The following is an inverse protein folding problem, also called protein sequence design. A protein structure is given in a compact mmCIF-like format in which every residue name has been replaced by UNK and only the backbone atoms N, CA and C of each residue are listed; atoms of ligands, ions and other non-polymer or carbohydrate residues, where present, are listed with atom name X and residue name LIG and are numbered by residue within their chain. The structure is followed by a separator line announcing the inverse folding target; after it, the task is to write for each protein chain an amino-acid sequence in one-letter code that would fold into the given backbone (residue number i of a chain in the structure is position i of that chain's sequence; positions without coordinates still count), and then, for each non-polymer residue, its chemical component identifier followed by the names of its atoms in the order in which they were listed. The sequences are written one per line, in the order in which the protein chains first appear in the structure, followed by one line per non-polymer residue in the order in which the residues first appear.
data_IF_429759297675
#
_entry.id   IF_429759297675
#
_cell.length_a   1.000
_cell.length_b   1.000
_cell.length_c   1.000
_cell.angle_alpha   90.00
_cell.angle_beta   90.00
_cell.angle_gamma   90.00
#
_symmetry.space_group_name_H-M   'P 1'
#
loop_
_entity.id
_entity.type
_entity.pdbx_description
1 polymer ?
#
# COMPACT_ATOMS: atom_id res chain seq x y z
N UNK A 1 6.41 15.70 -12.57
CA UNK A 1 6.15 15.63 -14.14
C UNK A 1 5.62 13.56 -13.92
N UNK A 2 4.44 13.42 -15.13
CA UNK A 2 3.80 12.13 -14.77
C UNK A 2 4.57 11.62 -16.71
N UNK A 3 4.89 10.92 -16.85
CA UNK A 3 5.15 9.92 -17.85
C UNK A 3 4.76 8.55 -18.21
N UNK A 4 4.79 8.39 -18.79
CA UNK A 4 4.01 7.18 -19.47
C UNK A 4 5.17 6.59 -20.29
N UNK A 5 5.73 5.23 -19.84
CA UNK A 5 6.59 4.56 -20.20
C UNK A 5 6.44 3.34 -20.72
N UNK A 6 5.76 3.39 -22.06
CA UNK A 6 4.45 2.37 -22.93
C UNK A 6 5.68 1.61 -23.98
N UNK A 7 7.08 2.13 -24.22
CA UNK A 7 7.86 1.28 -24.62
C UNK A 7 7.92 -0.04 -25.14
N UNK A 8 7.49 -0.79 -24.39
CA UNK A 8 7.29 -2.60 -24.33
C UNK A 8 5.90 -2.82 -24.57
N UNK A 9 5.49 -2.69 -26.24
CA UNK A 9 4.48 -2.95 -26.83
C UNK A 9 3.81 -4.47 -26.61
N UNK A 10 4.44 -5.10 -25.97
CA UNK A 10 4.03 -6.47 -25.51
C UNK A 10 3.50 -7.15 -24.32
N UNK A 11 3.96 -5.85 -23.34
CA UNK A 11 3.46 -5.84 -22.30
C UNK A 11 2.02 -4.75 -22.20
N UNK A 12 1.65 -4.19 -23.31
CA UNK A 12 0.40 -3.08 -23.06
C UNK A 12 -0.55 -4.15 -22.09
N UNK A 13 -1.18 -3.25 -21.10
CA UNK A 13 -2.83 -3.35 -20.51
C UNK A 13 -3.63 -2.17 -20.82
N UNK A 14 -4.30 -2.42 -21.23
CA UNK A 14 -5.68 -1.71 -21.44
C UNK A 14 -6.25 -1.42 -19.87
N UNK A 15 -6.30 0.28 -19.72
CA UNK A 15 -6.46 0.64 -18.15
C UNK A 15 -5.86 0.64 -17.46
N UNK A 16 -4.55 0.41 -17.84
CA UNK A 16 -3.21 0.93 -16.85
C UNK A 16 -3.10 2.18 -16.46
N UNK A 17 -3.35 3.17 -17.33
CA UNK A 17 -2.93 4.99 -16.95
C UNK A 17 -4.39 5.20 -15.95
N UNK A 18 -5.57 4.89 -17.02
CA UNK A 18 -6.66 5.21 -15.84
C UNK A 18 -6.78 5.00 -14.32
N UNK A 19 -5.80 3.26 -13.94
CA UNK A 19 -5.50 2.97 -12.98
C UNK A 19 -4.12 4.15 -12.05
N UNK A 20 -3.48 4.82 -12.82
CA UNK A 20 -1.96 5.64 -12.21
C UNK A 20 -3.32 6.89 -11.80
N UNK A 21 -4.15 7.67 -12.58
CA UNK A 21 -4.80 8.77 -12.84
C UNK A 21 -5.55 8.74 -11.47
N UNK A 22 -6.37 7.85 -11.34
CA UNK A 22 -7.42 7.32 -9.93
C UNK A 22 -6.72 7.18 -8.89
N UNK A 23 -5.17 6.64 -8.50
CA UNK A 23 -4.22 6.57 -7.72
C UNK A 23 -3.83 8.01 -7.04
N UNK A 24 -3.50 8.58 -8.21
CA UNK A 24 -2.66 9.57 -8.09
C UNK A 24 -4.25 10.86 -7.57
N UNK A 25 -5.21 10.89 -7.74
CA UNK A 25 -6.57 11.28 -7.25
C UNK A 25 -6.87 10.87 -5.67
N UNK A 26 -7.00 9.69 -5.49
CA UNK A 26 -7.26 9.26 -4.40
C UNK A 26 -6.13 9.23 -2.87
N UNK A 27 -5.13 9.52 -3.53
CA UNK A 27 -3.53 9.64 -2.88
C UNK A 27 -3.68 11.57 -2.27
N UNK A 28 -4.22 12.21 -3.19
CA UNK A 28 -3.88 13.70 -3.04
C UNK A 28 -3.28 13.85 -3.32
N UNK A 29 -2.09 13.34 -4.24
CA UNK A 29 -0.87 13.57 -5.09
C UNK A 29 -1.19 14.40 -6.50
N UNK A 30 -0.44 15.52 -6.82
CA UNK A 30 -0.24 15.75 -7.70
C UNK A 30 0.63 16.11 -8.50
N UNK A 31 0.64 15.96 -9.77
CA UNK A 31 1.97 16.71 -11.12
C UNK A 31 1.60 17.80 -11.68
N UNK A 32 2.55 18.86 -11.85
CA UNK A 32 2.46 20.01 -12.69
C UNK A 32 2.35 19.68 -14.19
N UNK A 33 2.67 18.78 -14.83
CA UNK A 33 2.74 18.55 -16.12
C UNK A 33 2.85 16.63 -16.63
N UNK A 34 2.12 16.48 -17.30
CA UNK A 34 1.76 15.06 -17.49
C UNK A 34 1.21 15.12 -19.01
N UNK A 35 1.15 13.86 -19.51
CA UNK A 35 -0.12 13.45 -21.04
C UNK A 35 -1.44 14.67 -21.26
N UNK A 36 -2.03 15.16 -20.11
CA UNK A 36 -3.12 15.80 -20.03
C UNK A 36 -2.96 17.11 -19.26
N UNK A 37 -1.52 17.08 -19.29
CA UNK A 37 -1.23 18.42 -18.64
C UNK A 37 0.14 19.20 -19.23
N UNK A 38 0.36 19.85 -20.59
CA UNK A 38 1.39 20.00 -20.97
C UNK A 38 2.13 21.37 -20.37
N UNK A 39 3.28 20.74 -20.33
CA UNK A 39 4.30 21.91 -19.40
C UNK A 39 5.08 22.04 -20.34
N UNK A 40 5.14 22.03 -22.02
CA UNK A 40 6.05 22.31 -22.82
C UNK A 40 7.19 21.16 -23.53
N UNK A 41 7.50 20.67 -22.63
CA UNK A 41 8.85 19.23 -23.06
C UNK A 41 8.20 17.57 -23.70
N UNK A 42 6.68 17.64 -23.83
CA UNK A 42 6.05 16.66 -24.13
C UNK A 42 6.19 16.49 -25.71
N UNK A 43 6.04 15.20 -26.29
CA UNK A 43 5.14 14.34 -25.81
C UNK A 43 5.20 13.46 -24.60
N UNK A 44 4.13 13.37 -23.50
CA UNK A 44 4.61 12.76 -22.64
C UNK A 44 4.35 10.96 -21.79
N UNK A 45 4.03 10.12 -23.24
CA UNK A 45 3.57 8.91 -23.27
C UNK A 45 4.90 8.50 -24.73
N UNK A 46 5.80 7.93 -23.84
CA UNK A 46 7.34 7.57 -24.73
C UNK A 46 6.47 6.61 -26.04
N UNK A 47 5.67 6.14 -26.39
CA UNK A 47 5.18 5.51 -27.96
C UNK A 47 4.69 6.47 -28.97
N UNK A 48 3.79 7.66 -28.28
CA UNK A 48 4.10 9.02 -29.23
C UNK A 48 5.50 10.03 -29.42
N UNK A 49 6.27 9.93 -28.63
CA UNK A 49 7.52 10.51 -28.41
C UNK A 49 8.14 9.65 -29.62
N UNK A 50 8.34 8.86 -29.08
CA UNK A 50 8.92 8.06 -30.88
C UNK A 50 8.43 8.21 -31.91
N UNK A 51 7.27 8.45 -32.22
CA UNK A 51 6.84 9.01 -33.72
C UNK A 51 7.44 10.36 -33.80
N UNK A 52 8.41 11.13 -33.16
CA UNK A 52 8.40 12.29 -33.61
C UNK A 52 10.09 12.10 -34.20
N UNK A 53 10.53 10.60 -33.50
CA UNK A 53 12.11 10.38 -34.15
C UNK A 53 13.14 10.95 -33.25
N UNK A 54 12.82 11.36 -32.33
CA UNK A 54 13.62 12.04 -31.36
C UNK A 54 15.05 10.70 -30.86
N UNK A 55 14.39 9.16 -30.34
CA UNK A 55 15.37 8.38 -30.03
C UNK A 55 16.80 7.80 -31.01
N UNK A 56 15.79 7.89 -32.29
CA UNK A 56 16.86 7.59 -33.58
C UNK A 56 17.27 8.92 -34.16
N UNK A 57 16.98 10.06 -34.18
CA UNK A 57 17.77 10.92 -33.93
C UNK A 57 19.35 11.02 -32.81
N UNK A 58 19.29 11.00 -31.49
CA UNK A 58 19.99 10.62 -30.33
C UNK A 58 20.45 9.08 -31.24
N UNK A 59 20.73 8.15 -31.02
CA UNK A 59 20.85 7.11 -31.28
C UNK A 59 21.92 7.09 -32.55
N UNK A 60 21.63 8.01 -33.55
CA UNK A 60 22.43 8.25 -34.89
C UNK A 60 23.72 9.24 -34.31
N UNK A 61 23.08 10.28 -33.11
CA UNK A 61 24.50 11.11 -32.76
C UNK A 61 25.22 10.36 -32.02
N UNK A 62 24.94 9.58 -31.03
CA UNK A 62 26.20 8.23 -30.81
C UNK A 62 26.66 7.41 -31.34
N UNK A 63 26.18 6.87 -32.51
CA UNK A 63 27.12 6.38 -34.00
C UNK A 63 27.93 7.62 -34.61
N UNK A 64 27.54 8.54 -35.06
CA UNK A 64 28.26 9.63 -35.50
C UNK A 64 29.53 9.97 -34.61
N UNK A 65 29.84 9.37 -33.22
CA UNK A 65 30.61 10.07 -31.97
C UNK A 65 30.93 8.69 -31.72
N UNK A 66 30.60 7.85 -32.52
CA UNK A 66 31.72 5.87 -32.28
C UNK A 66 31.31 5.28 -30.81
N UNK A 67 30.14 5.91 -30.02
CA UNK A 67 29.75 4.98 -28.94
C UNK A 67 27.93 4.33 -29.14
N UNK A 68 27.80 4.15 -30.34
CA UNK A 68 27.14 3.40 -30.53
C UNK A 68 27.59 3.05 -32.09
N UNK A 69 26.67 1.63 -32.41
CA UNK A 69 27.07 0.98 -33.63
C UNK A 69 26.15 0.30 -33.89
N UNK A 70 25.43 0.10 -35.51
CA UNK A 70 24.97 -0.78 -35.91
C UNK A 70 25.16 -2.46 -35.90
N UNK A 71 24.29 -3.24 -35.64
CA UNK A 71 24.48 -4.60 -34.96
C UNK A 71 23.39 -5.50 -36.22
N UNK A 72 23.93 -6.27 -36.70
CA UNK A 72 23.23 -7.19 -37.99
C UNK A 72 23.34 -8.43 -37.77
N UNK A 73 23.46 -8.63 -36.50
CA UNK A 73 23.84 -10.10 -35.70
C UNK A 73 22.20 -10.82 -35.82
N UNK A 74 21.65 -12.01 -36.12
CA UNK A 74 20.71 -12.60 -36.04
C UNK A 74 20.97 -13.59 -34.67
N UNK A 75 19.24 -14.07 -33.99
CA UNK A 75 19.08 -14.37 -33.10
C UNK A 75 20.35 -15.98 -33.29
N UNK A 76 20.50 -16.59 -33.99
CA UNK A 76 21.50 -17.97 -33.97
C UNK A 76 22.97 -17.75 -33.46
N UNK A 77 23.35 -16.46 -33.85
CA UNK A 77 24.51 -15.92 -34.01
C UNK A 77 24.51 -15.43 -32.41
N UNK A 78 24.21 -14.89 -32.39
CA UNK A 78 23.30 -14.15 -30.75
C UNK A 78 23.89 -15.60 -28.91
N UNK A 79 22.56 -16.20 -29.74
CA UNK A 79 22.88 -17.80 -28.63
C UNK A 79 24.02 -18.33 -28.80
N UNK A 80 25.16 -17.93 -29.61
CA UNK A 80 26.23 -18.74 -29.97
C UNK A 80 27.43 -18.42 -29.01
N UNK A 81 27.22 -17.14 -28.68
CA UNK A 81 28.31 -16.28 -27.74
C UNK A 81 28.58 -16.98 -26.21
N UNK A 82 29.30 -17.08 -26.73
CA UNK A 82 29.96 -17.96 -25.07
C UNK A 82 29.84 -16.85 -23.70
N UNK A 83 29.15 -17.56 -22.77
CA UNK A 83 29.85 -17.14 -21.48
C UNK A 83 30.80 -16.29 -21.02
N UNK A 84 31.52 -15.63 -20.61
CA UNK A 84 32.33 -14.97 -20.37
C UNK A 84 32.02 -15.20 -18.40
N UNK A 85 33.38 -15.45 -17.82
CA UNK A 85 33.73 -15.26 -16.07
C UNK A 85 34.02 -14.01 -15.93
N UNK A 86 33.72 -13.40 -15.26
CA UNK A 86 34.38 -11.56 -14.81
C UNK A 86 34.04 -12.12 -13.10
N UNK A 87 35.14 -11.70 -12.39
CA UNK A 87 35.06 -12.11 -11.25
C UNK A 87 34.61 -12.82 -10.34
N UNK A 88 34.25 -14.13 -11.38
CA UNK A 88 33.28 -15.29 -10.47
C UNK A 88 31.69 -15.22 -10.88
N UNK A 89 31.76 -13.89 -11.80
CA UNK A 89 30.53 -14.00 -12.73
C UNK A 89 30.47 -14.29 -13.43
N UNK A 90 28.90 -15.28 -14.35
CA UNK A 90 28.94 -15.54 -15.43
C UNK A 90 28.23 -14.64 -16.40
N UNK A 91 28.83 -13.58 -17.08
CA UNK A 91 28.38 -13.21 -17.93
C UNK A 91 28.20 -13.15 -19.44
N UNK A 92 27.04 -13.04 -19.85
CA UNK A 92 26.48 -12.93 -21.29
C UNK A 92 26.98 -11.77 -21.95
N UNK A 93 28.65 -11.22 -22.37
CA UNK A 93 28.98 -10.15 -23.31
C UNK A 93 28.38 -10.08 -24.23
N UNK A 94 28.22 -9.09 -25.13
CA UNK A 94 28.15 -9.18 -26.87
C UNK A 94 29.70 -9.22 -27.01
N UNK A 95 30.06 -9.84 -28.12
CA UNK A 95 31.76 -9.80 -28.85
C UNK A 95 31.91 -8.45 -29.41
N UNK A 96 31.15 -7.79 -29.67
CA UNK A 96 31.00 -6.08 -30.13
C UNK A 96 31.63 -6.96 -31.93
N UNK A 97 31.15 -8.03 -32.56
CA UNK A 97 31.50 -8.01 -33.94
C UNK A 97 31.48 -7.19 -34.54
N UNK A 98 29.77 -6.90 -34.38
CA UNK A 98 29.57 -5.79 -35.74
C UNK A 98 30.09 -4.54 -35.63
N UNK A 99 30.83 -4.20 -34.75
CA UNK A 99 31.50 -2.76 -34.60
C UNK A 99 33.11 -3.09 -35.41
N UNK A 100 33.05 -4.09 -35.93
CA UNK A 100 34.52 -4.30 -36.86
C UNK A 100 34.02 -3.74 -38.39
N UNK A 101 32.57 -3.67 -38.72
CA UNK A 101 32.02 -3.69 -39.68
C UNK A 101 32.31 -2.11 -41.15
N UNK A 102 33.04 -1.95 -41.95
CA UNK A 102 33.30 -0.68 -42.31
C UNK A 102 32.11 0.12 -42.64
N UNK A 103 32.39 1.05 -43.48
CA UNK A 103 31.15 2.26 -43.35
C UNK A 103 30.18 1.76 -44.76
N UNK A 104 30.85 1.07 -45.88
CA UNK A 104 30.62 0.32 -47.28
C UNK A 104 29.94 -0.62 -46.62
N UNK A 105 30.13 -2.06 -45.85
CA UNK A 105 29.23 -3.11 -45.19
C UNK A 105 28.42 -2.47 -44.84
N UNK A 106 28.15 -1.85 -44.16
CA UNK A 106 27.18 -0.90 -43.03
C UNK A 106 25.89 -0.30 -43.86
N UNK A 107 26.10 0.43 -44.69
CA UNK A 107 25.64 0.79 -46.09
C UNK A 107 25.00 -0.13 -46.64
N UNK A 108 25.37 -0.79 -47.41
CA UNK A 108 24.89 -1.93 -48.06
C UNK A 108 23.91 -3.03 -47.25
N UNK A 109 24.41 -3.37 -45.93
CA UNK A 109 23.59 -4.06 -45.23
C UNK A 109 22.38 -3.20 -44.95
N UNK A 110 22.24 -2.00 -44.54
CA UNK A 110 21.01 -1.03 -44.50
C UNK A 110 20.29 -1.10 -46.11
N UNK A 111 21.16 -1.19 -47.50
CA UNK A 111 20.59 -0.74 -48.37
C UNK A 111 19.27 -2.07 -48.38
N UNK A 112 20.53 -3.09 -48.52
CA UNK A 112 19.57 -4.67 -48.26
C UNK A 112 18.26 -4.81 -47.47
N UNK A 113 17.98 -3.90 -46.65
CA UNK A 113 17.08 -3.86 -45.39
C UNK A 113 17.18 -4.95 -44.47
N UNK A 114 18.50 -5.00 -43.99
CA UNK A 114 18.68 -5.90 -43.25
C UNK A 114 18.17 -5.61 -41.81
N UNK A 115 17.25 -6.85 -41.05
CA UNK A 115 17.26 -6.02 -40.18
C UNK A 115 18.62 -5.79 -38.82
N UNK A 116 18.16 -4.66 -38.00
CA UNK A 116 19.76 -4.15 -37.65
C UNK A 116 18.79 -4.01 -36.20
N UNK A 117 19.66 -4.14 -35.18
CA UNK A 117 19.52 -2.93 -33.81
C UNK A 117 20.69 -2.18 -33.39
N UNK A 118 20.35 -1.05 -32.71
CA UNK A 118 21.67 -0.23 -32.66
C UNK A 118 21.96 -0.57 -31.07
N UNK A 119 23.54 -0.60 -30.76
CA UNK A 119 23.90 -1.05 -29.36
C UNK A 119 24.89 0.24 -29.41
N UNK A 120 24.65 0.27 -27.51
CA UNK A 120 25.80 1.30 -26.93
C UNK A 120 27.12 0.37 -27.24
N UNK A 121 28.36 1.60 -27.36
CA UNK A 121 29.53 0.90 -27.40
C UNK A 121 30.54 1.41 -26.21
N UNK A 122 30.08 0.06 -25.08
CA UNK A 122 31.42 0.77 -24.08
C UNK A 122 32.16 0.05 -24.23
N UNK A 123 33.39 1.09 -23.34
CA UNK A 123 34.60 0.35 -23.38
C UNK A 123 34.33 -1.15 -22.42
N UNK A 124 36.16 -1.48 -22.62
CA UNK A 124 36.13 -2.91 -21.87
C UNK A 124 36.90 -2.56 -21.28
N UNK A 125 37.84 -1.60 -20.80
CA UNK A 125 38.75 -1.14 -19.86
C UNK A 125 38.24 -0.33 -18.90
N UNK A 126 39.20 -0.22 -18.02
CA UNK A 126 38.30 0.94 -16.89
C UNK A 126 37.49 0.70 -15.75
N UNK A 127 37.01 1.52 -15.48
CA UNK A 127 35.73 1.72 -14.22
C UNK A 127 35.22 2.51 -14.48
N UNK A 128 33.80 2.09 -14.51
CA UNK A 128 32.57 3.59 -14.35
C UNK A 128 32.10 3.95 -13.04
N UNK A 129 31.49 5.07 -12.52
CA UNK A 129 31.80 5.22 -11.21
C UNK A 129 30.41 5.98 -11.38
N UNK A 130 29.10 5.79 -10.45
CA UNK A 130 27.63 6.57 -10.37
C UNK A 130 27.81 7.14 -9.01
N UNK A 131 27.32 8.53 -8.39
CA UNK A 131 26.88 8.12 -7.73
C UNK A 131 25.08 8.69 -7.07
N UNK A 132 24.73 7.93 -6.26
CA UNK A 132 23.47 7.82 -5.21
C UNK A 132 23.60 8.30 -4.41
N UNK A 133 22.53 9.13 -4.20
CA UNK A 133 22.33 9.66 -2.49
C UNK A 133 21.93 9.29 -1.37
N UNK A 134 21.65 8.08 -1.58
CA UNK A 134 21.55 6.73 -0.40
C UNK A 134 22.68 6.12 -0.70
N UNK A 135 23.31 5.26 -1.53
CA UNK A 135 24.06 4.31 -1.43
C UNK A 135 25.85 4.74 -1.75
N UNK A 136 25.61 6.23 -1.84
CA UNK A 136 26.98 6.59 -2.04
C UNK A 136 27.39 6.11 -3.49
N UNK A 137 28.97 6.62 -3.96
CA UNK A 137 29.51 5.66 -4.81
C UNK A 137 30.03 4.66 -5.43
N UNK A 138 28.90 3.90 -6.17
CA UNK A 138 29.28 2.72 -6.55
C UNK A 138 29.98 2.54 -8.04
N UNK A 139 30.92 2.15 -8.12
CA UNK A 139 31.46 1.82 -9.03
C UNK A 139 31.70 0.33 -9.68
N UNK A 140 32.14 0.10 -10.49
CA UNK A 140 31.62 -1.20 -11.78
C UNK A 140 33.30 -0.93 -13.08
N UNK A 141 33.81 -2.48 -12.84
CA UNK A 141 34.51 -2.41 -13.89
C UNK A 141 33.92 -2.83 -15.39
N UNK A 142 34.48 -1.75 -16.17
CA UNK A 142 33.73 -1.33 -17.87
C UNK A 142 33.45 -2.68 -18.16
N UNK A 143 34.15 -3.49 -17.85
CA UNK A 143 34.37 -5.06 -18.75
C UNK A 143 33.16 -6.14 -18.53
N UNK A 144 32.25 -5.54 -16.88
CA UNK A 144 31.21 -6.44 -16.51
C UNK A 144 29.61 -5.11 -17.34
N UNK A 145 29.73 -4.01 -18.06
CA UNK A 145 29.40 -3.33 -19.08
C UNK A 145 28.82 -3.80 -19.87
N UNK A 146 27.42 -4.77 -20.30
CA UNK A 146 27.27 -5.01 -21.84
C UNK A 146 26.81 -4.11 -22.69
N UNK A 147 27.24 -4.08 -24.33
CA UNK A 147 26.30 -3.08 -25.12
C UNK A 147 25.02 -3.42 -25.33
N UNK A 148 24.50 -2.86 -24.44
CA UNK A 148 22.85 -2.69 -24.41
C UNK A 148 21.93 -2.07 -25.76
N UNK A 149 21.15 -2.86 -26.18
CA UNK A 149 20.08 -2.34 -27.50
C UNK A 149 19.85 -0.95 -26.85
N UNK A 150 19.99 -0.38 -27.99
CA UNK A 150 19.31 1.45 -27.57
C UNK A 150 18.11 1.09 -28.54
N UNK A 151 18.35 0.94 -29.37
CA UNK A 151 17.06 0.84 -30.60
C UNK A 151 17.43 -0.66 -31.26
N UNK A 152 15.66 -1.05 -30.86
CA UNK A 152 15.36 -2.25 -31.45
C UNK A 152 15.35 -2.51 -32.95
N UNK A 153 15.54 -4.02 -33.48
CA UNK A 153 14.74 -4.25 -34.96
C UNK A 153 13.43 -3.71 -35.08
N UNK A 154 12.46 -3.44 -34.79
CA UNK A 154 11.15 -3.00 -34.25
C UNK A 154 11.27 -0.93 -35.23
N UNK A 155 12.68 -0.62 -34.48
CA UNK A 155 12.87 1.17 -33.88
C UNK A 155 12.05 1.80 -33.18
N UNK A 156 11.38 0.81 -32.07
CA UNK A 156 11.58 1.11 -30.89
C UNK A 156 12.78 1.11 -30.03
N UNK A 157 12.76 2.17 -29.19
CA UNK A 157 14.10 2.32 -27.83
C UNK A 157 13.67 1.31 -27.06
N UNK A 158 14.72 0.86 -26.30
CA UNK A 158 14.62 -0.07 -25.16
C UNK A 158 14.60 1.29 -24.24
N UNK A 159 13.60 0.73 -22.85
CA UNK A 159 13.57 1.61 -21.93
C UNK A 159 14.82 2.41 -21.41
N UNK A 160 15.72 1.41 -21.12
CA UNK A 160 17.14 1.99 -20.81
C UNK A 160 17.30 3.02 -21.56
N UNK A 161 17.33 2.88 -22.79
CA UNK A 161 17.64 3.98 -23.77
C UNK A 161 16.79 5.55 -23.97
N UNK A 162 15.41 4.81 -23.66
CA UNK A 162 14.41 6.20 -23.62
C UNK A 162 14.43 6.89 -22.60
N UNK A 163 14.36 6.61 -21.51
CA UNK A 163 14.74 7.37 -20.38
C UNK A 163 15.86 8.24 -20.32
N UNK A 164 16.63 7.59 -20.43
CA UNK A 164 18.11 8.65 -20.36
C UNK A 164 17.74 9.82 -21.50
N UNK A 165 17.81 9.54 -22.60
CA UNK A 165 16.55 10.63 -23.55
C UNK A 165 15.61 11.63 -22.72
N UNK A 166 14.59 10.86 -22.41
CA UNK A 166 13.42 11.52 -22.10
C UNK A 166 13.88 12.31 -20.74
N UNK A 167 14.87 12.16 -19.61
CA UNK A 167 15.43 12.80 -18.77
C UNK A 167 16.25 13.42 -19.12
N UNK A 168 17.08 13.59 -19.41
CA UNK A 168 18.08 14.90 -20.34
C UNK A 168 16.92 16.02 -21.34
N UNK A 169 16.04 14.97 -22.24
CA UNK A 169 15.53 16.82 -22.95
C UNK A 169 13.95 16.66 -22.31
N UNK A 170 13.52 16.68 -21.61
CA UNK A 170 12.23 17.10 -20.37
C UNK A 170 13.51 17.91 -19.33
N UNK A 171 14.23 17.66 -18.99
CA UNK A 171 15.10 18.56 -18.31
C UNK A 171 14.99 17.84 -16.61
N UNK A 172 14.79 16.17 -16.66
CA UNK A 172 14.43 15.59 -14.78
C UNK A 172 16.09 15.90 -14.46
N UNK A 173 15.72 16.69 -12.66
CA UNK A 173 17.12 16.84 -12.01
C UNK A 173 17.42 15.82 -11.29
N UNK A 174 16.68 15.29 -10.95
CA UNK A 174 16.17 13.64 -9.48
C UNK A 174 15.40 12.39 -10.40
N UNK A 175 16.10 11.53 -10.48
CA UNK A 175 15.64 9.95 -10.70
C UNK A 175 15.37 9.36 -9.63
N UNK A 176 14.26 8.99 -9.05
CA UNK A 176 13.91 8.10 -7.70
C UNK A 176 13.26 7.06 -8.26
N UNK A 177 13.79 5.62 -7.76
CA UNK A 177 13.15 4.83 -8.23
C UNK A 177 13.41 3.61 -7.71
N UNK A 178 13.45 2.22 -7.57
CA UNK A 178 13.72 0.87 -6.72
C UNK A 178 14.94 0.27 -7.10
N UNK A 179 15.32 0.12 -5.95
CA UNK A 179 17.08 -0.54 -5.83
C UNK A 179 17.86 -1.37 -6.79
N UNK A 180 16.39 -2.18 -7.60
CA UNK A 180 16.63 -3.47 -8.77
C UNK A 180 17.41 -2.48 -9.71
N UNK A 181 17.29 -1.07 -9.79
CA UNK A 181 18.01 -0.29 -10.97
C UNK A 181 19.93 -0.10 -10.86
N UNK A 182 20.45 -0.35 -9.53
CA UNK A 182 21.57 -0.30 -9.21
C UNK A 182 22.26 -0.72 -10.03
N UNK A 183 22.59 -1.66 -10.29
CA UNK A 183 22.86 -2.55 -11.41
C UNK A 183 22.94 -1.69 -12.98
N UNK A 184 21.87 -1.48 -13.95
CA UNK A 184 21.81 -0.82 -14.65
C UNK A 184 21.96 0.75 -14.38
N UNK A 185 22.83 1.31 -13.40
CA UNK A 185 22.79 2.83 -13.12
C UNK A 185 24.14 3.68 -13.98
N UNK A 186 24.94 2.32 -13.98
CA UNK A 186 26.61 2.63 -14.45
C UNK A 186 26.36 2.51 -16.36
N UNK A 187 25.14 1.86 -16.72
CA UNK A 187 25.06 1.72 -18.23
C UNK A 187 24.53 3.18 -18.85
N UNK A 188 23.70 4.02 -17.97
CA UNK A 188 23.05 5.07 -17.94
C UNK A 188 24.33 6.24 -18.09
N UNK A 189 25.24 5.84 -16.87
CA UNK A 189 26.21 7.30 -16.59
C UNK A 189 27.12 6.77 -18.27
N UNK A 190 27.03 6.38 -18.55
CA UNK A 190 28.06 5.94 -19.70
C UNK A 190 27.34 6.61 -20.71
N UNK A 191 25.87 6.55 -20.88
CA UNK A 191 25.15 7.35 -21.76
C UNK A 191 25.40 8.43 -21.80
N UNK A 192 24.74 9.38 -20.64
CA UNK A 192 25.18 10.45 -20.34
C UNK A 192 26.60 10.88 -20.52
N UNK A 193 27.83 10.34 -20.59
CA UNK A 193 29.03 11.05 -20.64
C UNK A 193 29.49 10.99 -22.13
N UNK A 194 28.94 9.82 -23.21
CA UNK A 194 28.69 10.09 -24.59
C UNK A 194 27.93 11.00 -25.13
N UNK A 195 27.32 10.99 -24.59
CA UNK A 195 26.46 12.40 -24.56
C UNK A 195 27.24 13.42 -24.52
N UNK A 196 27.84 13.81 -23.42
CA UNK A 196 28.15 15.36 -22.93
C UNK A 196 27.32 16.25 -21.81
N UNK A 197 26.39 15.11 -21.48
CA UNK A 197 25.41 15.81 -20.60
C UNK A 197 25.68 15.80 -19.27
N UNK A 198 24.82 16.63 -18.31
CA UNK A 198 24.64 15.95 -17.33
C UNK A 198 24.12 15.14 -16.22
N UNK A 199 24.69 14.08 -15.97
CA UNK A 199 24.05 13.17 -14.97
C UNK A 199 22.87 13.73 -13.99
N UNK A 200 21.88 13.09 -13.79
CA UNK A 200 20.98 13.46 -12.69
C UNK A 200 21.32 13.34 -11.75
N UNK A 201 20.60 13.70 -10.44
CA UNK A 201 20.65 12.76 -8.94
C UNK A 201 19.75 11.22 -9.01
N UNK A 202 21.12 10.87 -8.29
CA UNK A 202 19.95 9.35 -8.45
C UNK A 202 19.79 9.52 -7.25
N UNK A 203 18.16 8.85 -6.75
CA UNK A 203 17.55 8.06 -5.55
C UNK A 203 17.11 6.98 -5.74
N UNK A 204 18.13 5.75 -5.03
CA UNK A 204 17.67 4.33 -5.20
C UNK A 204 16.65 4.22 -4.05
N UNK A 205 15.74 3.96 -3.88
CA UNK A 205 14.45 3.73 -3.02
C UNK A 205 14.99 1.78 -2.57
N UNK A 206 14.80 1.61 -1.22
CA UNK A 206 15.20 0.07 -0.59
C UNK A 206 14.28 -0.48 -0.88
N UNK A 207 13.87 -1.90 -1.35
CA UNK A 207 12.89 -2.97 -1.39
C UNK A 207 12.06 -3.26 0.12
N UNK A 208 10.60 -3.14 -0.52
CA UNK A 208 9.62 -3.30 0.65
C UNK A 208 9.41 -5.05 -0.01
N UNK A 209 9.42 -5.71 1.55
CA UNK A 209 9.32 -7.00 1.43
C UNK A 209 8.37 -7.29 2.61
N UNK A 210 8.06 -8.92 2.49
CA UNK A 210 7.01 -9.11 3.05
C UNK A 210 7.60 -9.81 4.63
N UNK A 211 7.21 -10.42 5.50
CA UNK A 211 7.90 -10.75 6.98
C UNK A 211 9.16 -11.95 6.49
N UNK A 212 9.16 -12.37 5.60
CA UNK A 212 10.36 -13.63 5.03
C UNK A 212 11.51 -13.08 4.57
N UNK A 213 11.48 -11.54 4.12
CA UNK A 213 12.33 -11.18 3.67
C UNK A 213 12.12 -11.09 2.12
N UNK A 214 10.90 -11.24 1.21
CA UNK A 214 10.76 -11.95 0.30
C UNK A 214 10.42 -10.97 -0.30
N UNK A 215 10.42 -10.14 -1.74
CA UNK A 215 9.64 -9.06 -2.43
C UNK A 215 8.06 -9.26 -2.43
N UNK A 216 7.78 -8.13 -2.02
CA UNK A 216 6.13 -8.25 -1.73
C UNK A 216 5.63 -9.13 -3.25
N UNK A 217 4.59 -9.81 -3.27
CA UNK A 217 3.83 -10.22 -4.56
C UNK A 217 2.17 -9.65 -4.75
N UNK A 218 1.93 -9.21 -5.91
CA UNK A 218 0.54 -9.54 -6.10
C UNK A 218 -0.13 -10.61 -5.41
N UNK A 219 0.29 -11.49 -5.07
CA UNK A 219 -0.35 -12.48 -4.41
C UNK A 219 -0.65 -12.85 -2.89
N UNK A 220 0.31 -11.94 -2.69
CA UNK A 220 -0.16 -12.05 -1.11
C UNK A 220 -1.48 -10.60 -0.37
N UNK A 221 -2.10 -10.48 -1.37
CA UNK A 221 -3.19 -9.73 -1.20
C UNK A 221 -3.50 -8.49 -0.76
N UNK A 222 -1.63 -7.62 -0.34
CA UNK A 222 -1.51 -6.40 0.14
C UNK A 222 -0.78 -5.68 -0.91
N UNK A 223 -0.32 -6.04 -1.97
CA UNK A 223 0.65 -5.80 -3.22
C UNK A 223 -0.22 -4.35 -4.19
N UNK A 224 -1.16 -4.13 -3.83
CA UNK A 224 -1.45 -2.75 -4.73
C UNK A 224 -2.35 -1.93 -3.51
N UNK A 225 -2.21 -0.44 -4.05
CA UNK A 225 -2.72 0.51 -3.48
C UNK A 225 -4.44 0.37 -3.09
N UNK A 226 -5.29 0.30 -4.71
CA UNK A 226 -6.55 -0.31 -4.70
C UNK A 226 -7.18 -1.50 -4.04
N UNK A 227 -5.76 -2.75 -3.91
CA UNK A 227 -6.61 -3.73 -3.07
C UNK A 227 -6.75 -3.28 -1.39
N UNK A 228 -5.77 -2.50 -1.11
CA UNK A 228 -5.88 -1.90 0.74
C UNK A 228 -7.17 -1.35 0.58
N UNK A 229 -7.51 -0.37 -0.24
CA UNK A 229 -8.97 0.42 -0.27
C UNK A 229 -10.01 -0.21 0.10
N UNK A 230 -9.55 -1.31 -0.97
CA UNK A 230 -10.99 -2.56 -1.01
C UNK A 230 -11.14 -3.17 0.36
N UNK A 231 -9.75 -3.28 0.90
CA UNK A 231 -9.82 -4.38 2.69
C UNK A 231 -10.26 -3.21 3.59
N UNK A 232 -10.73 -1.54 2.83
CA UNK A 232 -11.42 -0.59 3.73
C UNK A 232 -10.09 0.32 4.62
N UNK A 233 -9.24 0.16 4.06
CA UNK A 233 -8.48 1.42 4.50
C UNK A 233 -8.23 2.55 4.06
N UNK A 234 -8.00 3.99 4.73
CA UNK A 234 -7.68 4.84 3.94
C UNK A 234 -7.30 5.70 3.28
N UNK A 235 -7.21 6.69 2.18
CA UNK A 235 -6.31 6.64 0.98
C UNK A 235 -5.14 7.20 1.85
N UNK A 236 -5.51 8.16 3.23
CA UNK A 236 -4.33 8.77 3.75
C UNK A 236 -3.54 8.24 4.80
N UNK A 237 -4.19 7.22 5.39
CA UNK A 237 -3.45 5.95 6.40
C UNK A 237 -1.83 5.01 5.79
N UNK A 238 -2.59 4.77 4.54
CA UNK A 238 -1.94 3.68 3.35
C UNK A 238 -0.66 4.92 3.11
N UNK A 239 -1.27 6.25 2.56
CA UNK A 239 0.32 7.23 2.03
C UNK A 239 0.92 7.33 3.19
N UNK A 240 0.64 7.53 4.59
CA UNK A 240 1.04 7.69 5.55
C UNK A 240 2.38 6.87 6.04
N UNK A 241 1.74 5.49 6.09
CA UNK A 241 2.16 4.15 6.55
C UNK A 241 3.28 3.84 4.85
N UNK A 242 3.00 4.22 3.94
CA UNK A 242 4.11 3.99 2.76
C UNK A 242 5.15 5.30 3.04
N UNK A 243 4.70 6.34 3.34
CA UNK A 243 5.96 7.47 3.68
C UNK A 243 6.81 6.94 4.99
N UNK A 244 6.51 6.27 5.81
CA UNK A 244 6.97 5.54 7.02
C UNK A 244 8.04 4.27 6.47
N UNK A 245 8.00 3.55 5.41
CA UNK A 245 8.36 2.46 4.86
C UNK A 245 9.74 2.70 4.24
N UNK A 246 10.95 3.04 5.77
CA UNK A 246 12.03 3.52 5.20
C UNK A 246 12.30 4.60 5.63
N UNK A 247 11.76 5.33 5.70
CA UNK A 247 11.93 6.79 6.40
C UNK A 247 11.58 7.28 7.37
N UNK A 248 12.47 7.88 8.17
CA UNK A 248 11.80 8.35 9.52
C UNK A 248 12.07 9.50 9.93
N UNK A 249 10.76 10.17 10.65
CA UNK A 249 10.89 11.71 10.79
C UNK A 249 12.18 11.76 11.87
N UNK A 250 12.19 13.87 12.73
CA UNK A 250 13.34 13.65 13.52
C UNK A 250 12.72 13.36 14.71
N UNK A 251 11.11 13.47 15.54
CA UNK A 251 10.51 13.24 16.22
C UNK A 251 9.98 12.07 16.44
N UNK A 252 10.18 10.80 16.34
CA UNK A 252 9.75 9.59 16.13
C UNK A 252 7.84 9.55 15.86
N UNK A 253 7.35 10.79 15.40
CA UNK A 253 5.90 10.36 15.36
C UNK A 253 5.64 9.96 14.16
N UNK A 254 4.16 8.94 14.06
CA UNK A 254 3.83 8.22 13.39
C UNK A 254 2.96 8.65 12.25
N UNK A 255 1.55 9.26 13.22
CA UNK A 255 0.60 9.87 12.25
C UNK A 255 1.18 11.50 12.01
N UNK A 256 0.57 11.16 10.17
CA UNK A 256 1.05 12.64 9.43
C UNK A 256 -0.24 13.00 8.06
N UNK A 257 -0.41 14.07 8.31
CA UNK A 257 -1.52 14.61 7.37
C UNK A 257 -0.58 14.59 6.08
N UNK A 258 -1.29 14.48 4.84
CA UNK A 258 -0.14 14.77 3.62
C UNK A 258 0.46 16.25 3.62
N UNK A 259 0.06 17.37 4.09
CA UNK A 259 0.82 18.44 4.16
C UNK A 259 1.81 18.58 4.85
N UNK A 260 1.86 17.68 6.28
CA UNK A 260 3.14 17.67 6.95
C UNK A 260 4.05 16.56 6.53
N UNK A 261 3.31 15.79 5.72
CA UNK A 261 4.71 14.85 4.75
C UNK A 261 5.42 15.41 4.35
N UNK A 262 4.58 16.49 3.25
CA UNK A 262 5.14 17.31 2.08
C UNK A 262 6.11 18.15 2.78
N UNK A 263 6.03 18.56 4.27
CA UNK A 263 6.97 19.43 4.98
C UNK A 263 8.22 19.06 5.24
N UNK A 264 7.60 17.59 5.85
CA UNK A 264 8.98 17.20 6.90
C UNK A 264 9.52 16.33 6.02
N UNK A 265 9.23 15.40 4.85
CA UNK A 265 9.98 14.49 4.34
C UNK A 265 11.15 14.74 3.75
N UNK A 266 12.36 14.35 3.92
CA UNK A 266 13.58 14.56 3.22
C UNK A 266 13.97 13.38 2.90
N UNK A 267 14.34 12.64 1.74
CA UNK A 267 14.71 11.42 0.80
C UNK A 267 15.93 11.47 1.57
N UNK A 268 16.97 12.11 1.97
CA UNK A 268 17.96 11.81 2.55
C UNK A 268 18.32 10.70 4.08
N UNK A 269 17.31 11.16 4.11
CA UNK A 269 16.89 10.41 5.55
C UNK A 269 15.99 8.89 5.61
N UNK A 270 16.20 8.27 4.19
CA UNK A 270 15.55 7.13 4.20
C UNK A 270 16.91 6.21 4.21
N UNK A 271 16.45 4.85 4.48
CA UNK A 271 17.30 3.53 4.96
C UNK A 271 17.71 3.00 4.09
N UNK A 272 18.86 2.73 3.92
CA UNK A 272 19.21 1.54 2.61
C UNK A 272 18.86 0.57 2.88
N UNK A 273 18.10 0.04 4.28
CA UNK A 273 17.91 -1.47 4.57
C UNK A 273 16.18 -1.77 3.95
N UNK A 274 15.96 -2.69 3.24
CA UNK A 274 14.51 -3.50 2.82
C UNK A 274 13.70 -3.11 4.15
N UNK A 275 12.45 -2.76 3.69
CA UNK A 275 11.62 -2.18 4.41
C UNK A 275 10.48 -3.74 4.94
N UNK A 276 9.92 -4.03 6.05
CA UNK A 276 8.95 -5.05 5.87
C UNK A 276 7.87 -4.52 6.19
N UNK A 277 6.65 -4.71 5.51
CA UNK A 277 5.50 -4.41 4.91
C UNK A 277 4.79 -5.44 6.27
N UNK A 278 4.21 -4.17 7.57
CA UNK A 278 3.44 -5.30 8.35
C UNK A 278 1.75 -4.39 8.49
N UNK A 279 1.08 -5.66 8.01
CA UNK A 279 0.07 -5.12 8.07
C UNK A 279 -0.76 -5.02 9.24
N UNK A 280 -0.15 -5.48 10.29
CA UNK A 280 -0.82 -5.10 11.95
C UNK A 280 -0.48 -3.58 12.36
N UNK A 281 0.98 -2.99 11.37
CA UNK A 281 1.01 -1.40 11.76
C UNK A 281 0.39 -0.45 11.01
N UNK A 282 -0.40 -0.76 9.83
CA UNK A 282 -1.14 -0.38 8.78
C UNK A 282 -2.14 -0.17 9.54
N UNK A 283 -2.98 -1.65 9.99
CA UNK A 283 -4.41 -1.07 10.78
C UNK A 283 -4.07 -0.65 11.95
N UNK A 284 -3.46 -0.43 13.01
CA UNK A 284 -3.48 0.49 13.84
C UNK A 284 -3.55 2.10 13.65
N UNK A 285 -2.55 2.59 12.45
CA UNK A 285 -2.46 3.77 12.17
C UNK A 285 -3.87 3.96 11.57
N UNK A 286 -4.31 3.30 10.33
CA UNK A 286 -5.75 3.10 10.37
C UNK A 286 -6.88 3.31 10.92
N UNK A 287 -6.63 3.11 12.25
CA UNK A 287 -7.68 3.27 13.51
C UNK A 287 -7.18 4.45 13.87
N UNK A 288 -6.14 5.08 13.80
CA UNK A 288 -5.80 6.52 14.51
C UNK A 288 -5.98 7.67 13.80
N UNK A 289 -6.33 7.40 11.97
CA UNK A 289 -7.37 8.14 11.65
C UNK A 289 -8.68 8.25 11.16
N UNK A 290 -8.95 6.91 11.54
CA UNK A 290 -10.80 7.02 12.11
C UNK A 290 -10.78 7.45 13.04
N UNK A 291 -10.19 6.98 14.54
CA UNK A 291 -10.65 7.95 15.81
C UNK A 291 -10.39 9.57 15.33
N UNK A 292 -9.48 9.61 14.79
CA UNK A 292 -9.48 11.48 14.84
C UNK A 292 -10.66 11.83 13.02
N UNK A 293 -11.20 11.30 12.52
CA UNK A 293 -11.97 12.01 11.81
C UNK A 293 -12.92 12.39 12.63
N UNK A 294 -13.85 13.13 11.51
CA UNK A 294 -15.10 13.90 11.97
C UNK A 294 -16.05 13.35 12.11
N UNK A 295 -17.18 13.25 12.84
CA UNK A 295 -17.99 12.47 13.65
C UNK A 295 -19.41 12.08 12.24
N UNK A 296 -19.18 13.18 11.33
CA UNK A 296 -20.38 13.30 10.13
C UNK A 296 -19.92 12.29 9.39
N UNK A 297 -18.35 12.76 8.85
CA UNK A 297 -17.85 11.97 7.49
C UNK A 297 -17.57 10.59 7.91
N UNK A 298 -17.22 10.29 9.77
CA UNK A 298 -16.81 8.45 9.57
C UNK A 298 -18.32 8.19 9.65
N UNK A 299 -19.40 8.82 10.39
CA UNK A 299 -20.85 8.28 9.89
C UNK A 299 -21.23 7.59 8.58
N UNK A 300 -20.89 8.36 7.23
CA UNK A 300 -20.82 8.41 5.98
C UNK A 300 -20.52 7.22 5.27
N UNK A 301 -19.01 7.19 5.75
CA UNK A 301 -18.59 6.06 5.25
C UNK A 301 -18.63 4.57 6.19
N UNK A 302 -19.11 4.98 7.22
CA UNK A 302 -19.46 3.59 8.17
C UNK A 302 -21.07 3.07 7.82
N UNK A 303 -21.83 3.68 7.06
CA UNK A 303 -22.73 3.59 6.94
C UNK A 303 -23.56 2.40 5.75
N UNK A 304 -22.85 2.13 4.75
CA UNK A 304 -22.91 1.07 3.90
C UNK A 304 -22.30 -0.51 4.29
N UNK A 305 -21.59 -0.12 5.75
CA UNK A 305 -21.27 -1.44 6.32
C UNK A 305 -22.51 -1.84 7.59
N UNK A 306 -22.48 -0.54 8.18
CA UNK A 306 -23.87 -0.80 9.00
C UNK A 306 -25.17 -0.94 8.10
N UNK A 307 -25.52 -0.74 7.36
CA UNK A 307 -26.58 -1.40 6.99
C UNK A 307 -26.65 -2.12 6.03
N UNK A 308 -25.56 -2.91 5.71
CA UNK A 308 -25.47 -4.42 5.22
C UNK A 308 -25.82 -5.34 6.15
N UNK A 309 -25.17 -4.90 7.62
CA UNK A 309 -25.50 -5.83 9.19
C UNK A 309 -26.86 -5.64 9.72
N UNK A 310 -27.28 -4.28 9.92
CA UNK A 310 -28.39 -4.26 10.23
C UNK A 310 -29.19 -4.08 9.68
N UNK A 311 -30.27 -4.84 9.70
CA UNK A 311 -31.68 -4.80 8.76
C UNK A 311 -32.57 -4.32 9.69
N UNK A 312 -32.95 -3.99 11.09
CA UNK A 312 -34.03 -3.41 12.30
C UNK A 312 -33.82 -1.88 11.79
N UNK A 313 -34.40 -1.15 12.44
CA UNK A 313 -34.63 0.47 12.35
C UNK A 313 -34.22 0.83 13.57
N UNK A 314 -32.56 0.64 13.95
CA UNK A 314 -31.42 1.27 14.77
C UNK A 314 -30.87 2.53 14.58
N UNK A 315 -30.69 3.35 15.79
CA UNK A 315 -30.11 4.34 15.36
C UNK A 315 -29.03 4.20 14.91
N UNK A 316 -28.47 4.07 13.79
CA UNK A 316 -27.06 3.96 12.91
C UNK A 316 -26.40 5.22 13.22
N UNK A 317 -26.76 6.02 13.91
CA UNK A 317 -25.68 7.07 13.49
C UNK A 317 -24.79 7.18 15.03
N UNK A 318 -25.83 6.94 16.23
CA UNK A 318 -25.43 6.60 17.55
C UNK A 318 -24.25 5.11 18.09
N UNK A 319 -24.80 4.21 17.05
CA UNK A 319 -23.57 2.63 17.10
C UNK A 319 -22.67 3.36 15.84
N UNK A 320 -22.69 4.31 14.83
CA UNK A 320 -21.69 4.48 14.42
C UNK A 320 -20.53 5.33 15.47
N UNK A 321 -21.11 6.34 16.41
CA UNK A 321 -20.50 6.69 16.79
C UNK A 321 -19.70 6.11 18.51
N UNK A 322 -20.27 4.58 18.66
CA UNK A 322 -19.71 4.10 19.61
C UNK A 322 -18.76 2.93 19.10
N UNK A 323 -18.72 2.06 17.72
CA UNK A 323 -17.81 2.03 17.06
C UNK A 323 -16.48 2.61 16.17
N UNK A 324 -16.71 3.80 16.13
CA UNK A 324 -15.60 4.66 15.63
C UNK A 324 -13.98 4.81 16.30
N UNK A 325 -13.92 4.11 17.69
CA UNK A 325 -12.89 4.15 18.57
C UNK A 325 -12.37 2.19 18.51
N UNK A 326 -13.62 1.43 18.35
CA UNK A 326 -12.70 0.19 18.43
C UNK A 326 -13.13 -0.51 17.05
N UNK A 327 -12.52 0.00 15.78
CA UNK A 327 -12.49 -0.48 14.72
C UNK A 327 -11.03 -0.19 14.15
N UNK A 328 -10.35 -0.58 13.27
CA UNK A 328 -9.37 -0.58 12.88
C UNK A 328 -9.14 -0.03 10.86
N UNK A 329 -10.09 -1.20 10.52
CA UNK A 329 -10.74 -0.89 9.25
C UNK A 329 -12.23 -0.87 9.16
N UNK A 330 -12.92 -0.65 7.64
CA UNK A 330 -14.39 -0.21 8.02
C UNK A 330 -14.82 -2.13 7.94
N UNK A 331 -14.57 -2.67 7.09
CA UNK A 331 -15.33 -4.09 7.99
C UNK A 331 -15.44 -5.26 9.20
N UNK A 332 -14.46 -4.21 9.91
CA UNK A 332 -14.72 -4.59 11.52
C UNK A 332 -16.00 -4.42 11.74
N UNK A 333 -17.01 -3.03 11.23
CA UNK A 333 -18.12 -2.56 12.35
C UNK A 333 -19.10 -3.96 12.08
N UNK A 334 -18.69 -4.92 11.26
CA UNK A 334 -19.86 -6.39 10.64
C UNK A 334 -19.80 -6.95 12.71
N UNK A 335 -18.18 -7.37 13.07
CA UNK A 335 -17.98 -8.17 13.95
C UNK A 335 -18.41 -6.92 15.22
N UNK A 336 -18.71 -5.75 14.99
CA UNK A 336 -18.54 -5.40 16.44
C UNK A 336 -19.89 -4.75 16.73
N UNK A 337 -20.92 -4.99 15.90
CA UNK A 337 -22.64 -4.67 15.72
C UNK A 337 -23.67 -5.89 15.35
N UNK A 338 -22.77 -6.84 14.64
CA UNK A 338 -24.12 -7.69 14.45
C UNK A 338 -24.85 -8.27 15.63
N UNK A 339 -24.36 -8.14 16.63
CA UNK A 339 -25.15 -9.18 17.61
C UNK A 339 -26.51 -7.72 18.07
N UNK A 340 -26.70 -6.40 17.15
CA UNK A 340 -27.49 -5.93 17.56
C UNK A 340 -28.62 -6.15 17.02
N UNK A 341 -28.87 -6.91 15.58
CA UNK A 341 -29.47 -7.12 14.76
C UNK A 341 -30.13 -8.50 15.24
N UNK A 342 -29.10 -9.44 15.90
CA UNK A 342 -29.43 -10.71 16.73
C UNK A 342 -28.08 -11.43 17.38
N UNK A 343 -29.33 -11.55 18.70
CA UNK A 343 -28.46 -12.26 19.64
C UNK A 343 -27.43 -14.00 19.20
N UNK A 344 -26.09 -13.53 19.59
CA UNK A 344 -25.09 -14.86 18.93
C UNK A 344 -25.67 -16.38 20.08
N UNK A 345 -25.31 -17.53 19.45
CA UNK A 345 -25.53 -18.42 20.45
C UNK A 345 -23.85 -17.97 21.52
N UNK A 346 -24.52 -18.08 22.62
CA UNK A 346 -22.79 -18.35 23.48
C UNK A 346 -22.77 -18.74 24.50
N UNK A 347 -21.47 -19.17 25.81
CA UNK A 347 -21.40 -20.12 26.35
C UNK A 347 -21.44 -19.14 27.90
N UNK A 348 -22.06 -19.85 28.52
CA UNK A 348 -22.48 -19.37 29.99
C UNK A 348 -20.96 -19.13 30.88
N UNK A 349 -19.82 -19.70 29.93
CA UNK A 349 -18.78 -19.60 30.59
C UNK A 349 -18.08 -18.27 30.46
N UNK A 350 -18.65 -17.02 30.07
CA UNK A 350 -18.56 -15.71 29.59
C UNK A 350 -19.12 -15.08 30.49
N UNK A 351 -20.07 -15.50 31.62
CA UNK A 351 -20.73 -14.87 32.80
C UNK A 351 -19.16 -14.66 33.92
N UNK A 352 -18.55 -15.45 33.91
CA UNK A 352 -17.44 -15.44 34.66
C UNK A 352 -16.24 -15.13 34.82
N UNK A 353 -16.29 -13.92 35.11
CA UNK A 353 -15.07 -12.84 34.86
C UNK A 353 -14.05 -12.11 36.44
N UNK A 354 -13.08 -12.44 36.24
CA UNK A 354 -12.08 -12.71 37.62
C UNK A 354 -11.97 -10.91 38.28
N UNK A 355 -11.18 -10.15 37.50
CA UNK A 355 -11.89 -9.24 37.84
C UNK A 355 -12.83 -8.17 38.10
N UNK A 356 -13.96 -8.53 37.51
CA UNK A 356 -15.47 -8.01 38.48
C UNK A 356 -16.19 -8.89 39.03
N UNK A 357 -15.30 -10.03 39.03
CA UNK A 357 -15.83 -10.77 40.57
C UNK A 357 -16.74 -11.72 40.28
N UNK A 358 -17.30 -12.02 39.13
CA UNK A 358 -18.66 -12.84 38.51
C UNK A 358 -18.23 -14.31 38.21
N UNK A 359 -19.38 -15.35 38.38
CA UNK A 359 -19.37 -16.31 38.15
C UNK A 359 -20.75 -16.71 37.30
N UNK A 360 -20.94 -18.31 37.32
CA UNK A 360 -21.91 -18.36 36.26
C UNK A 360 -23.27 -18.30 37.74
N UNK A 361 -23.21 -18.82 38.96
CA UNK A 361 -24.15 -18.74 39.93
C UNK A 361 -24.54 -17.21 40.51
N UNK A 362 -23.83 -16.29 40.94
CA UNK A 362 -23.92 -14.62 40.94
C UNK A 362 -24.25 -14.51 39.44
N UNK A 363 -23.76 -14.40 38.68
CA UNK A 363 -24.72 -13.50 37.66
C UNK A 363 -25.98 -13.94 37.33
N UNK A 364 -26.58 -15.11 37.13
CA UNK A 364 -27.73 -15.59 37.79
C UNK A 364 -28.56 -15.11 38.95
N UNK A 365 -28.26 -14.70 39.90
CA UNK A 365 -28.60 -14.09 41.03
C UNK A 365 -28.71 -12.92 40.52
N UNK A 366 -27.95 -11.79 40.05
CA UNK A 366 -28.00 -10.99 39.75
C UNK A 366 -29.14 -10.23 38.25
N UNK A 367 -29.25 -10.92 36.90
CA UNK A 367 -30.08 -11.25 36.54
C UNK A 367 -31.39 -11.54 36.91
N UNK A 368 -31.80 -12.33 37.87
CA UNK A 368 -32.78 -12.77 38.06
C UNK A 368 -33.36 -11.33 38.79
N UNK A 369 -32.33 -10.61 40.16
CA UNK A 369 -32.93 -9.61 40.67
C UNK A 369 -33.51 -8.12 39.69
N UNK A 370 -32.36 -8.17 38.75
CA UNK A 370 -32.35 -6.73 37.83
C UNK A 370 -33.42 -6.95 36.78
N UNK A 371 -34.35 -8.01 36.42
CA UNK A 371 -34.93 -8.12 35.72
C UNK A 371 -36.32 -7.20 36.00
N UNK A 372 -36.73 -7.55 37.14
CA UNK A 372 -38.32 -6.82 37.34
C UNK A 372 -37.96 -5.64 37.86
N UNK A 373 -36.40 -4.78 37.95
CA UNK A 373 -36.01 -3.55 37.47
C UNK A 373 -36.36 -3.34 36.36
N UNK A 374 -35.84 -3.63 35.51
CA UNK A 374 -35.50 -3.49 33.72
C UNK A 374 -37.28 -3.72 33.50
N UNK A 375 -38.45 -4.50 33.90
CA UNK A 375 -39.93 -4.54 33.75
C UNK A 375 -40.49 -3.16 34.22
N UNK A 376 -40.00 -2.77 35.15
CA UNK A 376 -40.40 -1.26 35.73
C UNK A 376 -40.26 0.12 34.70
N UNK A 377 -38.65 -0.39 34.15
CA UNK A 377 -38.35 1.33 34.00
C UNK A 377 -39.10 1.29 33.22
N UNK A 378 -39.62 2.86 33.05
CA UNK A 378 -40.21 3.54 32.06
C UNK A 378 -39.27 4.00 31.25
N UNK A 379 -38.52 4.63 31.79
CA UNK A 379 -37.07 5.74 30.95
C UNK A 379 -36.30 4.58 30.20
N UNK A 380 -35.50 4.29 29.23
CA UNK A 380 -34.78 2.93 28.54
C UNK A 380 -34.36 3.99 27.90
N UNK A 381 -33.53 5.04 28.57
CA UNK A 381 -32.77 6.01 27.85
C UNK A 381 -31.36 5.63 28.81
N UNK A 382 -29.97 5.51 28.10
CA UNK A 382 -28.88 5.48 29.22
C UNK A 382 -28.74 5.83 29.99
N UNK A 383 -28.96 6.84 30.19
CA UNK A 383 -28.86 7.73 31.44
C UNK A 383 -29.84 7.10 32.46
N UNK A 384 -31.57 6.80 32.08
CA UNK A 384 -32.33 6.45 32.92
C UNK A 384 -32.14 4.95 33.28
N UNK A 385 -31.25 4.18 32.81
CA UNK A 385 -31.46 2.69 32.91
C UNK A 385 -29.51 2.72 33.81
N UNK A 386 -28.94 3.63 33.66
CA UNK A 386 -27.84 3.21 34.36
C UNK A 386 -27.71 3.97 35.89
N UNK A 387 -28.80 5.19 36.24
CA UNK A 387 -29.48 5.43 37.38
C UNK A 387 -30.22 4.44 38.37
N UNK A 388 -31.03 3.52 37.54
CA UNK A 388 -31.76 2.91 38.18
C UNK A 388 -30.71 1.53 38.48
N UNK A 389 -29.80 1.00 37.75
CA UNK A 389 -28.92 -0.23 37.78
C UNK A 389 -27.66 0.77 39.01
N UNK A 390 -27.42 1.83 39.29
CA UNK A 390 -26.36 2.55 40.16
C UNK A 390 -27.31 2.17 41.53
N UNK A 391 -28.39 2.47 41.40
CA UNK A 391 -29.48 2.47 42.41
C UNK A 391 -29.34 0.94 43.18
N UNK A 392 -29.20 0.05 42.36
CA UNK A 392 -28.98 -1.25 42.64
C UNK A 392 -27.70 -1.53 43.16
N UNK A 393 -26.81 -1.30 42.60
CA UNK A 393 -25.69 -1.44 42.96
C UNK A 393 -25.32 -0.80 44.14
N UNK A 394 -25.22 0.56 44.45
CA UNK A 394 -25.31 0.35 45.91
C UNK A 394 -26.48 -0.20 46.80
N UNK A 395 -27.46 -0.75 46.54
CA UNK A 395 -28.83 -1.07 47.49
C UNK A 395 -28.11 -2.18 48.01
N UNK A 396 -26.82 -2.95 47.21
CA UNK A 396 -26.33 -4.19 47.18
C UNK A 396 -24.90 -3.94 48.06
N UNK A 397 -24.23 -2.85 48.07
CA UNK A 397 -22.78 -2.86 48.31
C UNK A 397 -22.00 -3.23 47.62
N UNK A 398 -22.04 -3.46 46.36
CA UNK A 398 -21.70 -3.93 45.23
C UNK A 398 -20.57 -3.29 44.36
N UNK A 399 -19.60 -3.80 43.60
CA UNK A 399 -18.55 -2.59 42.44
C UNK A 399 -19.95 -2.89 41.41
N UNK A 400 -19.90 -1.60 40.51
CA UNK A 400 -20.68 -1.84 39.08
C UNK A 400 -20.74 -2.62 38.07
N UNK A 401 -19.15 -2.93 38.14
CA UNK A 401 -18.93 -4.16 37.47
C UNK A 401 -19.63 -5.47 37.10
N UNK A 402 -19.77 -5.79 39.02
CA UNK A 402 -20.36 -7.34 39.53
C UNK A 402 -22.13 -7.08 38.65
N UNK A 403 -22.78 -6.14 38.65
CA UNK A 403 -23.84 -5.69 37.70
C UNK A 403 -23.79 -5.69 36.66
N UNK A 404 -23.47 -4.98 35.82
CA UNK A 404 -22.96 -4.82 34.22
C UNK A 404 -22.27 -5.78 33.62
N UNK A 405 -21.29 -7.08 34.04
CA UNK A 405 -21.08 -7.51 33.24
C UNK A 405 -21.94 -8.55 33.18
N UNK A 406 -22.74 -8.95 34.29
CA UNK A 406 -23.42 -10.10 33.69
C UNK A 406 -24.80 -9.41 32.54
N UNK A 407 -25.48 -8.31 33.23
CA UNK A 407 -25.99 -7.53 31.88
C UNK A 407 -25.69 -7.68 30.35
N UNK A 408 -24.49 -7.26 30.38
CA UNK A 408 -23.64 -6.71 29.11
C UNK A 408 -23.78 -8.18 28.42
N UNK A 409 -23.38 -9.43 29.19
CA UNK A 409 -23.35 -10.82 28.71
C UNK A 409 -24.30 -11.27 27.83
N UNK A 410 -25.90 -10.89 28.91
CA UNK A 410 -26.99 -11.34 28.57
C UNK A 410 -27.58 -10.44 27.12
N UNK A 411 -26.80 -9.13 27.16
CA UNK A 411 -27.58 -8.54 25.97
C UNK A 411 -27.39 -8.46 24.85
N UNK A 412 -25.52 -9.06 24.78
CA UNK A 412 -24.92 -9.04 23.57
C UNK A 412 -24.41 -10.29 23.40
N UNK A 413 -24.21 -11.35 24.04
CA UNK A 413 -23.87 -12.52 24.11
C UNK A 413 -22.41 -12.79 23.31
N UNK A 414 -21.31 -11.34 23.82
CA UNK A 414 -20.07 -11.34 23.53
C UNK A 414 -18.88 -10.61 25.04
N UNK A 415 -18.01 -11.17 24.54
CA UNK A 415 -16.80 -10.98 25.72
C UNK A 415 -16.31 -9.61 25.69
N UNK A 416 -16.46 -8.84 24.48
CA UNK A 416 -16.09 -7.40 23.83
C UNK A 416 -17.27 -6.60 23.18
N UNK A 417 -17.50 -5.70 23.79
CA UNK A 417 -18.74 -5.04 22.70
C UNK A 417 -18.25 -3.23 22.63
N UNK A 418 -18.46 -2.77 21.46
CA UNK A 418 -17.93 -1.16 21.34
C UNK A 418 -18.84 -0.24 22.89
N UNK A 419 -19.93 -1.30 23.15
CA UNK A 419 -20.63 0.12 24.18
C UNK A 419 -20.78 -0.83 25.52
N UNK A 420 -21.49 0.19 26.53
CA UNK A 420 -21.76 -0.51 27.71
C UNK A 420 -22.93 -1.32 27.49
N UNK A 421 -23.04 -1.89 28.75
CA UNK A 421 -24.35 -2.64 28.92
C UNK A 421 -26.03 -1.35 28.99
N UNK A 422 -25.91 -0.54 29.39
CA UNK A 422 -27.03 0.53 29.22
C UNK A 422 -27.31 1.16 28.02
N UNK A 423 -26.05 1.26 27.68
CA UNK A 423 -26.27 1.75 25.83
C UNK A 423 -26.37 0.98 24.55
N UNK A 424 -26.40 -0.46 25.42
CA UNK A 424 -26.99 -1.58 24.41
C UNK A 424 -28.16 -1.71 24.51
N UNK A 425 -28.57 -1.73 25.89
CA UNK A 425 -29.97 -1.89 25.81
C UNK A 425 -31.24 -0.56 25.46
N UNK A 426 -30.61 1.11 25.48
CA UNK A 426 -31.18 1.78 24.74
C UNK A 426 -31.22 1.28 23.14
N UNK A 427 -30.36 0.79 22.74
CA UNK A 427 -30.51 0.87 21.33
C UNK A 427 -31.27 -0.52 21.20
N UNK A 428 -31.81 -1.53 21.79
CA UNK A 428 -32.23 -2.44 21.67
C UNK A 428 -33.57 -2.37 22.32
N UNK A 429 -33.91 -1.62 22.90
CA UNK A 429 -34.94 -1.20 23.66
C UNK A 429 -35.55 -2.04 24.46
N UNK A 430 -36.82 -2.22 25.14
CA UNK A 430 -37.62 -2.95 26.59
C UNK A 430 -37.48 -4.00 26.02
N UNK A 431 -38.58 -4.11 24.71
CA UNK A 431 -38.84 -5.13 25.04
C UNK A 431 -37.55 -6.60 24.46
N UNK A 432 -36.46 -6.27 23.53
CA UNK A 432 -35.73 -7.05 22.81
C UNK A 432 -34.27 -7.06 24.44
N UNK A 433 -34.78 -6.17 25.59
CA UNK A 433 -33.59 -6.34 26.38
C UNK A 433 -34.43 -7.68 27.16
N UNK A 434 -35.56 -7.79 27.78
CA UNK A 434 -35.98 -8.35 28.70
C UNK A 434 -36.19 -9.76 27.94
N UNK A 435 -36.48 -10.26 26.89
CA UNK A 435 -36.07 -10.91 25.97
C UNK A 435 -34.66 -12.07 26.27
N UNK A 436 -33.58 -11.09 25.86
CA UNK A 436 -32.65 -11.41 26.67
C UNK A 436 -32.01 -11.71 27.80
N UNK A 437 -32.23 -10.84 28.43
CA UNK A 437 -32.16 -11.21 29.68
C UNK A 437 -32.35 -12.56 30.47
N UNK A 438 -34.11 -12.90 29.94
CA UNK A 438 -34.89 -13.95 30.22
C UNK A 438 -33.99 -15.02 29.94
N UNK A 439 -33.34 -15.39 28.36
CA UNK A 439 -32.65 -15.91 27.51
C UNK A 439 -31.26 -16.33 28.60
N UNK A 440 -30.67 -15.29 28.85
CA UNK A 440 -29.51 -15.63 29.86
C UNK A 440 -30.20 -16.25 30.98
N UNK A 441 -31.06 -15.78 31.87
CA UNK A 441 -31.36 -16.35 33.09
C UNK A 441 -31.78 -17.69 32.73
N UNK A 442 -32.76 -18.23 31.63
CA UNK A 442 -32.52 -19.96 31.47
C UNK A 442 -31.43 -20.51 30.95
N UNK A 443 -30.28 -20.03 30.26
CA UNK A 443 -28.62 -20.58 30.22
C UNK A 443 -28.41 -21.17 31.43
N UNK A 444 -28.22 -19.89 32.44
CA UNK A 444 -27.52 -20.22 33.57
C UNK A 444 -28.60 -21.12 34.37
N UNK A 445 -29.28 -21.07 34.85
CA UNK A 445 -30.13 -21.76 35.38
C UNK A 445 -29.79 -23.53 34.97
N UNK A 446 -29.78 -23.67 33.64
CA UNK A 446 -29.48 -24.84 33.11
C UNK A 446 -28.31 -25.34 33.05
N UNK A 447 -27.00 -24.22 33.66
CA UNK A 447 -25.56 -24.94 33.89
C UNK A 447 -25.25 -24.88 35.01
N UNK A 448 -25.75 -24.34 36.16
CA UNK A 448 -25.92 -24.21 37.84
C UNK A 448 -26.52 -25.54 38.38
N UNK A 449 -27.96 -25.57 37.49
CA UNK A 449 -28.44 -26.83 37.85
C UNK A 449 -28.05 -28.20 37.45
N UNK A 450 -27.07 -28.25 36.77
CA UNK A 450 -26.07 -29.13 36.04
C UNK A 450 -25.27 -29.79 36.93
N UNK A 451 -24.57 -28.77 38.20
CA UNK A 451 -23.08 -28.82 38.82
C UNK A 451 -23.95 -29.32 40.05
#
# INVERSE_FOLDING_TARGET
MLRIEDTDQERFVEGAEEIIYRTLEKTGMSYDEGPDKDGGVGPYVQSERMKTGIYMKYAKELIEKGEAYYCFCDRERLESLKTEVVEGKEISVYDKHCLSLSKEEIEENLKAGKPYVIRQNNPREGRTTFHDELYGDITVENAELDDMILIKSDGYPTYNFANVVDDHTMNITHVVRGNEYLSSSPKYTRLYEAFGWEVPVYVHLPLITDENHKKLAKRSGHASFEDLLEQGFLAEAVVNYIALLGWSPEDNREIFTLEELIKEFDYLRISKSPAVFDIVKLKWMNGEYLKAMEEEKFYELALPYLKETLKKPFDLQKIAAMVKTRIEIFPDIKEQVDFFEELPEYDTAMYAHKKMKTDEASSLTVLQEVLPLLEKQEDYSNDGLYQMLLGYVESKGCKNGYVMWPIRTAVSGKQMTPAGATEIMEIIGKDETLKRVEKGIGLLKNAVGSL
#
